data_IF_992526456614
#
_entry.id   IF_992526456614
#
_cell.length_a   1.000
_cell.length_b   1.000
_cell.length_c   1.000
_cell.angle_alpha   90.00
_cell.angle_beta   90.00
_cell.angle_gamma   90.00
#
_symmetry.space_group_name_H-M   'P 1'
#
loop_
_entity.id
_entity.type
_entity.pdbx_description
1 polymer ?
#
# COMPACT_ATOMS: atom_id res chain seq x y z
N UNK A 1 14.76 13.65 19.82
CA UNK A 1 15.12 13.42 17.93
C UNK A 1 14.13 13.02 17.19
N UNK A 2 13.22 13.60 16.87
CA UNK A 2 11.70 13.54 15.67
C UNK A 2 11.83 12.27 15.19
N UNK A 3 11.12 11.41 15.22
CA UNK A 3 10.82 10.39 14.38
C UNK A 3 10.46 10.16 13.40
N UNK A 4 9.80 11.59 12.88
CA UNK A 4 9.03 11.94 11.92
C UNK A 4 9.77 12.34 10.36
N UNK A 5 10.41 12.64 10.90
CA UNK A 5 11.58 13.75 9.51
C UNK A 5 11.81 12.80 8.16
N UNK A 6 11.73 11.52 8.01
CA UNK A 6 12.05 10.88 6.68
C UNK A 6 10.60 10.62 6.18
N UNK A 7 9.61 10.37 6.77
CA UNK A 7 8.42 10.02 5.76
C UNK A 7 7.52 11.39 5.31
N UNK A 8 7.88 12.78 6.38
CA UNK A 8 7.37 14.09 5.92
C UNK A 8 8.45 14.56 5.10
N UNK A 9 9.38 13.92 4.92
CA UNK A 9 10.16 14.78 3.66
C UNK A 9 10.44 13.96 2.25
N UNK A 10 9.92 12.70 2.18
CA UNK A 10 9.72 12.23 0.94
C UNK A 10 9.20 13.28 -0.21
N UNK A 11 10.14 14.01 -0.71
CA UNK A 11 9.79 14.96 -1.77
C UNK A 11 8.69 14.64 -2.83
N UNK A 12 7.41 14.78 -2.35
CA UNK A 12 6.16 14.93 -2.89
C UNK A 12 6.06 14.67 -4.59
N UNK A 13 7.20 13.55 -5.29
CA UNK A 13 7.10 14.07 -6.37
C UNK A 13 5.98 13.50 -7.22
N UNK A 14 5.02 13.30 -7.08
CA UNK A 14 3.74 13.14 -7.78
C UNK A 14 2.84 13.61 -6.96
N UNK A 15 2.38 15.07 -6.99
CA UNK A 15 1.28 14.93 -6.16
C UNK A 15 -0.38 15.00 -6.69
N UNK A 16 -0.48 14.45 -7.24
CA UNK A 16 -1.74 14.02 -8.61
C UNK A 16 -1.81 12.45 -8.30
N UNK A 17 -2.87 11.82 -7.88
CA UNK A 17 -2.35 10.63 -8.09
C UNK A 17 -3.98 9.50 -8.36
N UNK A 18 -3.65 8.89 -9.32
CA UNK A 18 -4.98 7.77 -9.13
C UNK A 18 -5.20 6.61 -8.32
N UNK A 19 -5.90 6.01 -7.77
CA UNK A 19 -6.21 5.29 -6.92
C UNK A 19 -6.92 3.87 -7.42
N UNK A 20 -5.98 2.85 -7.29
CA UNK A 20 -7.27 1.62 -7.76
C UNK A 20 -7.74 1.21 -6.67
N UNK A 21 -8.89 1.02 -7.05
CA UNK A 21 -10.03 0.01 -5.85
C UNK A 21 -11.08 1.47 -5.08
N UNK A 22 -12.19 1.15 -5.18
CA UNK A 22 -13.17 1.94 -4.57
C UNK A 22 -14.24 2.14 -3.25
N UNK A 23 -13.32 0.22 -2.20
CA UNK A 23 -14.01 0.47 -1.24
C UNK A 23 -13.57 0.48 -0.30
N UNK A 24 -13.31 -0.55 0.92
CA UNK A 24 -12.68 -0.21 2.11
C UNK A 24 -11.25 0.44 2.45
N UNK A 25 -10.22 -0.41 1.69
CA UNK A 25 -9.11 0.42 1.73
C UNK A 25 -8.74 1.21 1.21
N UNK A 26 -9.59 2.39 0.30
CA UNK A 26 -10.09 3.13 -0.65
C UNK A 26 -9.99 4.06 0.14
N UNK A 27 -11.19 4.08 1.25
CA UNK A 27 -11.67 4.92 2.54
C UNK A 27 -10.33 5.26 3.22
N UNK A 28 -9.82 4.17 3.48
CA UNK A 28 -8.48 4.51 4.51
C UNK A 28 -6.92 5.43 3.74
N UNK A 29 -6.67 4.65 2.88
CA UNK A 29 -5.66 5.26 2.12
C UNK A 29 -6.27 6.52 1.92
N UNK A 30 -7.26 7.25 1.35
CA UNK A 30 -7.88 8.43 0.75
C UNK A 30 -7.34 9.40 2.24
N UNK A 31 -7.66 8.95 3.68
CA UNK A 31 -7.66 9.55 5.04
C UNK A 31 -5.46 10.02 4.73
N UNK A 32 -5.03 8.97 4.81
CA UNK A 32 -4.09 9.33 4.84
C UNK A 32 -3.04 10.19 3.75
N UNK A 33 -3.67 9.57 2.65
CA UNK A 33 -2.85 10.28 1.71
C UNK A 33 -3.35 12.06 1.26
N UNK A 34 -4.49 12.63 1.74
CA UNK A 34 -4.57 13.53 1.98
C UNK A 34 -4.44 14.49 3.05
N UNK A 35 -4.14 13.53 4.27
CA UNK A 35 -3.20 14.71 5.18
C UNK A 35 -1.88 14.55 4.67
N UNK A 36 -1.22 13.90 3.91
CA UNK A 36 0.14 13.63 3.54
C UNK A 36 0.41 14.56 2.49
N UNK A 37 -0.60 15.38 1.71
CA UNK A 37 -0.84 16.51 1.00
C UNK A 37 -0.87 15.80 -0.40
N UNK A 38 -1.39 14.89 -0.74
CA UNK A 38 -1.60 13.88 -1.86
C UNK A 38 -3.20 14.29 -2.11
N UNK A 39 -3.21 15.03 -3.63
CA UNK A 39 -4.46 14.66 -4.21
C UNK A 39 -4.71 13.36 -5.23
N UNK A 40 -6.02 12.91 -4.65
CA UNK A 40 -6.41 11.85 -5.06
C UNK A 40 -7.35 12.00 -6.73
N UNK A 41 -7.11 12.33 -7.62
CA UNK A 41 -7.56 12.94 -8.95
C UNK A 41 -9.28 12.09 -9.29
N UNK A 42 -8.85 10.84 -9.70
CA UNK A 42 -9.75 9.69 -9.65
C UNK A 42 -9.33 8.56 -9.20
N UNK A 43 -10.82 7.68 -9.16
CA UNK A 43 -10.76 6.03 -8.37
C UNK A 43 -10.69 5.25 -9.96
N UNK A 44 -10.35 4.31 -9.67
CA UNK A 44 -10.86 3.02 -10.67
C UNK A 44 -10.94 2.09 -10.41
N UNK A 45 -12.13 1.32 -10.30
CA UNK A 45 -12.95 0.16 -10.19
C UNK A 45 -13.02 -0.61 -10.92
N UNK A 46 -12.81 -2.05 -11.14
CA UNK A 46 -13.35 -3.36 -11.86
C UNK A 46 -14.97 -3.36 -11.88
N UNK A 47 -15.48 -2.66 -10.40
CA UNK A 47 -17.27 -2.97 -10.23
C UNK A 47 -17.70 -2.27 -11.36
N UNK A 48 -18.49 -2.26 -11.95
CA UNK A 48 -19.90 -1.63 -12.73
C UNK A 48 -20.52 -1.12 -11.73
N UNK A 49 -21.27 -0.11 -11.58
CA UNK A 49 -21.69 0.30 -10.76
C UNK A 49 -21.93 0.67 -9.41
N UNK A 50 -20.15 0.77 -9.32
CA UNK A 50 -19.74 1.59 -7.84
C UNK A 50 -19.63 3.09 -7.73
N UNK A 51 -20.36 3.09 -6.97
CA UNK A 51 -20.68 5.13 -6.63
C UNK A 51 -19.49 5.19 -5.66
N UNK A 52 -18.55 6.23 -6.09
CA UNK A 52 -17.76 7.01 -5.51
C UNK A 52 -17.43 7.17 -4.23
N UNK A 53 -16.72 6.78 -3.23
CA UNK A 53 -17.03 7.09 -1.57
C UNK A 53 -16.76 8.62 -1.14
N UNK A 54 -15.80 9.25 -2.33
CA UNK A 54 -15.68 10.34 -1.69
C UNK A 54 -16.56 11.44 -2.80
N UNK A 55 -17.01 12.11 -2.41
CA UNK A 55 -18.06 13.35 -3.41
C UNK A 55 -17.30 13.92 -4.39
N UNK A 56 -15.92 14.62 -3.96
CA UNK A 56 -15.29 15.24 -5.27
C UNK A 56 -14.58 14.64 -5.92
N UNK A 57 -14.47 13.42 -6.00
CA UNK A 57 -13.01 12.16 -6.59
C UNK A 57 -14.50 11.31 -7.40
N UNK A 58 -13.88 11.44 -9.31
CA UNK A 58 -14.95 10.61 -9.73
C UNK A 58 -13.97 9.32 -9.81
N UNK A 59 -15.07 8.60 -9.98
CA UNK A 59 -14.87 6.75 -10.35
C UNK A 59 -15.03 6.52 -11.70
N UNK A 60 -14.16 5.87 -12.30
CA UNK A 60 -13.96 5.14 -13.58
C UNK A 60 -14.19 3.59 -13.91
N UNK A 61 -14.37 3.15 -14.66
CA UNK A 61 -14.69 1.86 -14.89
C UNK A 61 -13.31 0.98 -15.62
N UNK A 62 -12.49 -0.14 -14.74
CA UNK A 62 -11.82 -0.67 -14.86
C UNK A 62 -10.33 -0.12 -15.93
N UNK A 63 -9.65 -0.47 -17.27
CA UNK A 63 -8.67 -0.27 -17.70
C UNK A 63 -8.89 0.94 -18.62
N UNK A 64 -10.20 0.74 -19.19
CA UNK A 64 -10.90 1.11 -20.18
C UNK A 64 -10.94 3.05 -19.32
N UNK A 65 -11.68 2.89 -18.42
CA UNK A 65 -11.88 3.71 -17.97
C UNK A 65 -10.75 4.60 -17.05
N UNK A 66 -9.56 3.87 -16.75
CA UNK A 66 -8.13 4.65 -16.59
C UNK A 66 -7.70 5.10 -18.02
N UNK A 67 -7.62 4.40 -18.79
CA UNK A 67 -7.60 5.19 -20.12
C UNK A 67 -8.00 5.98 -20.72
N UNK A 68 -9.37 6.62 -20.34
CA UNK A 68 -10.10 8.05 -20.80
C UNK A 68 -9.82 9.13 -20.00
N UNK A 69 -9.60 8.60 -18.38
CA UNK A 69 -9.13 9.73 -17.63
C UNK A 69 -7.51 10.42 -18.14
N UNK A 70 -6.83 8.88 -18.24
CA UNK A 70 -5.55 9.63 -18.58
C UNK A 70 -5.10 10.49 -19.97
N UNK A 71 -5.86 10.32 -20.84
CA UNK A 71 -6.15 10.69 -22.03
C UNK A 71 -6.89 12.25 -21.61
N UNK A 72 -7.82 12.91 -21.30
CA UNK A 72 -8.14 13.72 -21.00
C UNK A 72 -7.85 14.71 -19.16
N UNK A 73 -7.28 13.84 -18.86
CA UNK A 73 -6.73 14.60 -17.21
C UNK A 73 -5.76 15.71 -17.87
N UNK A 74 -5.35 16.62 -17.24
CA UNK A 74 -4.66 18.08 -17.22
C UNK A 74 -3.14 17.90 -16.57
N UNK A 75 -3.04 16.58 -15.90
CA UNK A 75 -2.06 16.23 -15.03
C UNK A 75 -0.98 15.85 -15.66
N UNK A 76 0.76 16.60 -15.55
CA UNK A 76 1.28 15.58 -15.75
C UNK A 76 2.09 14.78 -15.18
N UNK A 77 2.96 13.53 -14.66
CA UNK A 77 3.35 12.88 -14.04
C UNK A 77 2.79 12.45 -12.42
N UNK A 78 1.89 11.54 -12.88
CA UNK A 78 0.27 11.44 -12.07
C UNK A 78 1.35 10.12 -10.97
N UNK A 79 1.11 10.07 -10.05
CA UNK A 79 1.22 8.28 -9.35
C UNK A 79 0.33 8.16 -9.09
N UNK A 80 0.58 6.53 -8.98
CA UNK A 80 -0.79 5.70 -8.30
C UNK A 80 -0.51 5.25 -6.94
N UNK A 81 -1.76 4.84 -6.34
CA UNK A 81 -1.56 3.91 -5.17
C UNK A 81 -2.79 2.56 -5.10
N UNK A 82 -2.66 1.52 -5.29
CA UNK A 82 -3.74 0.24 -5.20
C UNK A 82 -4.10 0.34 -3.85
N UNK A 83 -5.39 0.34 -3.88
CA UNK A 83 -6.56 0.38 -2.56
C UNK A 83 -7.24 -0.95 -2.32
N UNK A 84 -6.57 -2.22 -2.88
CA UNK A 84 -6.67 -3.61 -2.73
C UNK A 84 -6.58 -4.04 -1.25
N UNK A 85 -7.48 -4.38 -0.52
CA UNK A 85 -6.68 -5.18 0.86
C UNK A 85 -7.10 -7.18 0.62
N UNK A 86 -6.66 -7.30 1.55
CA UNK A 86 -6.50 -9.10 1.64
C UNK A 86 -7.53 -9.68 1.02
N UNK A 87 -7.20 -11.09 0.88
CA UNK A 87 -6.06 -11.70 -0.05
C UNK A 87 -5.39 -11.18 -0.71
N UNK A 88 -5.51 -10.32 -1.45
CA UNK A 88 -5.07 -10.22 -3.23
C UNK A 88 -4.21 -9.58 -3.29
N UNK A 89 -3.05 -9.86 -2.89
CA UNK A 89 -1.88 -9.64 -3.41
C UNK A 89 -1.40 -9.85 -4.30
N UNK A 90 -1.38 -10.73 -4.95
CA UNK A 90 -1.81 -10.86 -6.71
C UNK A 90 -2.80 -10.51 -7.66
N UNK A 91 -3.33 -9.52 -7.46
CA UNK A 91 -4.04 -8.54 -8.18
C UNK A 91 -3.38 -7.08 -7.80
N UNK A 92 -2.71 -6.71 -6.55
CA UNK A 92 -2.01 -5.98 -6.47
C UNK A 92 -0.99 -5.57 -7.17
N UNK A 93 -0.08 -7.13 -7.35
CA UNK A 93 1.06 -7.12 -8.67
C UNK A 93 1.00 -6.85 -9.95
N UNK A 94 -0.26 -7.18 -10.40
CA UNK A 94 -0.79 -7.51 -11.39
C UNK A 94 -0.73 -6.10 -12.26
N UNK A 95 -1.43 -5.22 -10.99
CA UNK A 95 -2.14 -3.67 -11.34
C UNK A 95 -1.27 -3.09 -11.16
N UNK A 96 -0.24 -3.41 -10.15
CA UNK A 96 1.00 -2.88 -10.46
C UNK A 96 2.03 -2.20 -11.94
N UNK A 97 1.93 -3.51 -12.13
CA UNK A 97 2.30 -3.94 -13.85
C UNK A 97 1.49 -3.24 -14.56
N UNK A 98 0.73 -3.27 -14.77
CA UNK A 98 -0.60 -2.35 -15.29
C UNK A 98 -0.14 -1.16 -15.57
N UNK A 99 -0.18 -0.64 -14.36
CA UNK A 99 -0.25 1.38 -14.18
C UNK A 99 1.02 1.34 -14.23
N UNK A 100 2.42 0.66 -13.96
CA UNK A 100 3.30 1.25 -14.64
C UNK A 100 4.01 0.96 -16.57
N UNK A 101 3.07 0.26 -16.68
CA UNK A 101 3.27 0.38 -18.03
C UNK A 101 2.40 1.65 -18.90
N UNK A 102 0.98 2.18 -18.14
CA UNK A 102 0.74 3.41 -18.72
C UNK A 102 1.33 4.66 -18.53
N UNK A 103 2.65 4.34 -17.95
CA UNK A 103 3.69 5.55 -17.80
C UNK A 103 3.24 6.38 -16.07
N UNK A 104 2.52 5.86 -14.99
CA UNK A 104 2.14 6.05 -13.73
C UNK A 104 3.39 5.42 -13.06
N UNK A 105 3.56 6.41 -12.10
CA UNK A 105 4.61 6.50 -10.93
C UNK A 105 4.11 5.69 -9.69
N UNK A 106 4.75 4.98 -9.04
CA UNK A 106 4.28 4.25 -8.09
C UNK A 106 4.65 5.07 -6.46
N UNK A 107 3.37 5.15 -5.81
CA UNK A 107 3.71 6.30 -4.53
C UNK A 107 3.70 4.95 -3.20
N UNK A 108 4.59 4.54 -2.66
CA UNK A 108 4.55 4.16 -0.78
C UNK A 108 4.41 5.52 -0.44
N UNK A 109 3.45 4.78 0.96
CA UNK A 109 3.55 5.83 1.87
C UNK A 109 3.08 4.96 3.41
N UNK A 110 2.81 6.28 4.44
CA UNK A 110 3.12 5.56 5.65
C UNK A 110 2.26 6.57 6.56
N UNK A 111 1.37 6.16 6.84
CA UNK A 111 0.86 7.35 8.32
C UNK A 111 1.56 8.09 8.69
N UNK A 112 1.13 8.96 9.22
CA UNK A 112 2.57 9.73 10.36
C UNK A 112 2.71 9.25 11.70
N UNK A 113 1.69 8.08 12.06
CA UNK A 113 1.91 7.61 13.54
C UNK A 113 2.46 6.10 13.35
N UNK A 114 2.46 5.79 12.11
CA UNK A 114 3.76 4.45 11.97
C UNK A 114 5.07 4.73 12.54
N UNK A 115 5.74 4.16 12.79
CA UNK A 115 6.93 4.12 13.08
C UNK A 115 8.18 2.55 11.95
N UNK A 116 8.48 2.90 11.27
CA UNK A 116 9.91 2.32 10.42
C UNK A 116 11.33 2.78 10.63
N UNK A 117 12.02 1.99 11.27
CA UNK A 117 13.01 2.01 11.34
C UNK A 117 14.23 2.10 9.99
N UNK A 118 14.77 2.81 10.23
CA UNK A 118 16.00 3.66 8.87
C UNK A 118 16.84 2.53 8.56
N UNK A 119 16.73 1.48 9.12
CA UNK A 119 17.60 0.28 8.45
C UNK A 119 16.73 -0.14 7.48
N UNK A 120 15.30 -0.78 7.95
CA UNK A 120 14.82 -1.07 7.02
C UNK A 120 14.17 -1.08 5.26
N UNK A 121 14.51 -1.82 4.61
CA UNK A 121 14.43 -2.02 2.84
C UNK A 121 12.80 -2.08 3.02
N UNK A 122 12.63 -1.60 1.43
CA UNK A 122 11.44 -1.80 1.16
C UNK A 122 11.11 -1.71 -0.26
N UNK A 123 10.30 -2.36 -1.13
CA UNK A 123 9.97 -2.36 -2.15
C UNK A 123 8.75 -1.54 -2.90
N UNK A 124 8.58 -1.17 -3.89
CA UNK A 124 7.55 0.21 -4.27
C UNK A 124 6.18 -0.37 -3.79
N UNK A 125 5.22 0.56 -3.94
CA UNK A 125 4.01 0.83 -3.20
C UNK A 125 3.45 -0.38 -1.83
N UNK A 126 4.76 -0.07 -1.38
CA UNK A 126 4.46 -0.34 0.85
C UNK A 126 3.22 0.78 1.17
N UNK A 127 2.81 0.38 1.85
CA UNK A 127 1.46 0.82 2.36
C UNK A 127 1.56 0.68 3.90
N UNK A 128 2.22 1.33 4.96
CA UNK A 128 2.35 1.46 6.30
C UNK A 128 1.05 2.35 7.03
N UNK A 129 -0.12 1.51 7.49
CA UNK A 129 -1.45 1.68 8.07
C UNK A 129 -0.95 2.73 9.86
N UNK A 130 -1.70 3.23 10.40
CA UNK A 130 -1.69 4.05 11.63
C UNK A 130 -1.52 3.11 12.78
N UNK A 131 -0.35 3.71 13.42
CA UNK A 131 0.57 2.92 14.44
C UNK A 131 1.13 1.77 14.01
N UNK A 132 1.26 1.40 12.82
CA UNK A 132 2.12 -0.14 12.40
C UNK A 132 3.46 0.02 12.76
N UNK A 133 4.26 -0.68 13.06
CA UNK A 133 5.68 -0.60 13.19
C UNK A 133 6.06 -1.86 12.47
N UNK A 134 7.54 -0.75 11.85
CA UNK A 134 8.52 -1.70 11.17
C UNK A 134 9.81 -1.78 11.99
N UNK A 135 10.63 -2.81 12.42
CA UNK A 135 11.87 -2.74 13.19
C UNK A 135 12.76 -2.46 12.22
N UNK A 136 13.78 -2.67 13.09
CA UNK A 136 15.12 -2.89 12.49
C UNK A 136 15.46 -4.03 11.10
N UNK A 137 16.27 -4.25 10.25
CA UNK A 137 16.68 -5.13 8.91
C UNK A 137 16.02 -5.83 8.89
N UNK A 138 14.36 -5.67 8.58
CA UNK A 138 13.15 -5.86 7.86
C UNK A 138 13.24 -5.42 6.73
N UNK A 139 12.90 -6.39 5.71
CA UNK A 139 13.13 -6.22 4.22
C UNK A 139 11.96 -6.59 3.75
N UNK A 140 11.47 -5.93 2.85
CA UNK A 140 9.52 -6.02 2.63
C UNK A 140 9.58 -5.87 0.73
N UNK A 141 9.03 -6.67 0.36
CA UNK A 141 8.81 -6.30 -1.41
C UNK A 141 7.85 -5.51 -1.78
N UNK A 142 7.16 -5.51 -3.39
CA UNK A 142 6.74 -4.71 -3.75
C UNK A 142 5.43 -4.94 -3.71
N UNK A 143 4.63 -3.89 -3.05
CA UNK A 143 2.92 -4.11 -3.03
C UNK A 143 2.69 -4.46 -1.72
N UNK A 144 3.47 -4.46 -0.46
CA UNK A 144 3.34 -5.02 0.70
C UNK A 144 2.18 -4.11 1.31
N UNK A 145 1.52 -4.54 2.29
CA UNK A 145 0.50 -3.62 3.46
C UNK A 145 1.00 -4.27 4.69
N UNK A 146 1.55 -2.90 5.41
CA UNK A 146 1.57 -3.00 7.31
C UNK A 146 0.32 -2.53 7.51
N UNK A 147 -0.72 -3.33 8.04
CA UNK A 147 -2.12 -2.74 8.67
C UNK A 147 -2.25 -2.17 9.90
N UNK A 148 -2.93 -1.49 10.14
CA UNK A 148 -3.20 -0.95 11.20
C UNK A 148 -2.95 -1.67 12.52
N UNK A 149 -1.70 -0.81 13.57
CA UNK A 149 -1.04 -1.53 14.97
C UNK A 149 -0.23 -2.89 14.65
N UNK A 150 -0.27 -3.50 13.00
CA UNK A 150 0.85 -4.56 12.83
C UNK A 150 2.34 -4.25 13.46
N UNK A 151 2.79 -5.14 14.14
CA UNK A 151 4.26 -5.28 13.87
C UNK A 151 5.16 -6.40 13.37
N UNK A 152 5.90 -5.93 13.09
CA UNK A 152 7.06 -6.15 12.16
C UNK A 152 8.21 -6.25 12.75
N UNK A 153 8.89 -7.22 13.85
CA UNK A 153 9.97 -7.27 14.43
C UNK A 153 11.16 -7.41 13.46
N UNK A 154 12.32 -7.30 14.14
CA UNK A 154 13.97 -7.48 13.67
C UNK A 154 14.10 -8.48 12.74
N UNK A 155 15.07 -8.39 11.19
CA UNK A 155 15.48 -9.13 10.49
C UNK A 155 13.87 -10.34 9.89
N UNK A 156 12.83 -9.82 9.93
CA UNK A 156 11.72 -10.15 9.19
C UNK A 156 11.93 -9.97 7.42
N UNK A 157 11.68 -10.99 6.79
CA UNK A 157 11.49 -10.71 5.10
C UNK A 157 10.03 -11.28 4.66
N UNK A 158 9.44 -10.56 4.16
CA UNK A 158 8.41 -10.06 3.34
C UNK A 158 8.24 -9.83 2.01
N UNK A 159 8.21 -10.93 1.38
CA UNK A 159 7.47 -11.48 0.08
C UNK A 159 7.16 -10.26 -1.15
N UNK A 160 6.85 -10.42 -2.11
CA UNK A 160 6.11 -9.02 -2.89
C UNK A 160 4.51 -9.58 -2.40
N UNK A 161 3.48 -8.52 -2.17
CA UNK A 161 2.07 -8.83 -2.45
C UNK A 161 1.85 -9.11 -1.32
N UNK A 162 2.59 -9.02 0.22
CA UNK A 162 2.59 -9.70 1.48
C UNK A 162 1.67 -7.97 1.96
N UNK A 163 0.49 -9.05 2.85
CA UNK A 163 -0.14 -8.10 3.91
C UNK A 163 -0.04 -8.76 5.24
N UNK A 164 0.18 -7.63 6.02
CA UNK A 164 0.43 -8.16 7.43
C UNK A 164 -1.25 -7.62 8.21
N UNK A 165 -1.80 -8.33 8.56
CA UNK A 165 -3.21 -7.72 8.86
C UNK A 165 -3.41 -6.69 10.25
N UNK A 166 -4.70 -6.47 10.46
CA UNK A 166 -4.19 -5.43 11.68
C UNK A 166 -3.94 -6.19 12.91
N UNK A 167 -3.22 -5.50 13.71
CA UNK A 167 -2.97 -5.98 15.08
C UNK A 167 -1.65 -7.19 15.01
N UNK A 168 -1.86 -7.79 13.82
CA UNK A 168 -0.75 -8.68 13.49
C UNK A 168 0.43 -8.90 14.23
N UNK A 169 1.44 -9.54 14.73
CA UNK A 169 2.64 -9.34 15.20
C UNK A 169 3.78 -10.98 14.37
N UNK A 170 4.33 -10.37 13.94
CA UNK A 170 6.00 -11.09 13.29
C UNK A 170 6.71 -10.74 14.51
N UNK A 171 7.42 -11.96 15.41
CA UNK A 171 8.60 -11.93 15.91
C UNK A 171 9.84 -12.14 15.04
N UNK A 172 10.82 -11.86 15.57
CA UNK A 172 12.34 -11.97 14.38
C UNK A 172 12.27 -12.70 14.30
N UNK A 173 12.90 -12.54 12.77
CA UNK A 173 13.18 -13.65 12.08
C UNK A 173 12.15 -14.83 11.34
N UNK A 174 10.74 -13.64 11.02
CA UNK A 174 9.63 -14.19 10.30
C UNK A 174 10.12 -14.06 8.93
N UNK A 175 10.03 -15.57 8.15
CA UNK A 175 9.72 -15.42 6.85
C UNK A 175 8.57 -15.45 6.10
N UNK A 176 7.81 -14.55 5.31
CA UNK A 176 6.59 -14.47 4.94
C UNK A 176 7.12 -14.47 3.23
N UNK A 177 6.39 -15.69 2.67
CA UNK A 177 6.22 -15.48 1.46
C UNK A 177 5.38 -14.85 0.63
N UNK A 178 5.45 -15.14 -0.87
CA UNK A 178 4.77 -14.21 -1.73
C UNK A 178 3.40 -14.09 -1.85
N UNK A 179 2.32 -13.14 -1.73
CA UNK A 179 0.69 -13.14 -2.04
C UNK A 179 0.12 -14.05 -0.63
N UNK A 180 0.99 -13.73 0.25
CA UNK A 180 0.28 -13.97 1.76
C UNK A 180 -0.19 -13.19 2.82
N UNK A 181 -1.45 -13.62 2.77
CA UNK A 181 -2.11 -12.75 4.20
C UNK A 181 -2.01 -13.37 6.00
N UNK A 182 -1.16 -12.34 6.83
CA UNK A 182 -1.37 -13.02 7.99
C UNK A 182 -2.51 -12.15 8.76
N UNK A 183 -3.34 -12.96 8.76
CA UNK A 183 -4.86 -12.56 9.45
C UNK A 183 -4.69 -11.36 10.79
N UNK A 184 -6.00 -10.78 11.15
CA UNK A 184 -6.09 -9.79 11.59
C UNK A 184 -5.45 -10.67 13.39
N UNK A 185 -5.07 -9.83 14.06
CA UNK A 185 -4.29 -10.30 15.42
C UNK A 185 -3.56 -11.67 15.87
N UNK A 186 -2.77 -11.98 14.50
CA UNK A 186 -2.46 -13.53 14.77
C UNK A 186 -0.96 -13.22 15.08
N UNK A 187 -0.88 -13.82 15.67
CA UNK A 187 0.68 -13.71 16.10
C UNK A 187 1.82 -14.83 15.67
N UNK A 188 3.07 -14.68 14.87
CA UNK A 188 3.53 -15.55 14.68
C UNK A 188 5.04 -15.63 15.14
N UNK A 189 5.48 -16.75 15.75
CA UNK A 189 6.83 -16.94 16.26
C UNK A 189 7.88 -16.72 15.75
N UNK A 190 8.61 -16.28 16.20
CA UNK A 190 10.73 -16.00 15.96
C UNK A 190 10.27 -17.10 15.02
N UNK A 191 11.42 -17.04 13.79
CA UNK A 191 12.27 -18.22 12.77
C UNK A 191 10.80 -18.92 12.14
N UNK A 192 9.56 -18.27 12.34
CA UNK A 192 9.02 -19.35 11.46
C UNK A 192 8.76 -18.94 10.12
N UNK A 193 8.83 -19.58 8.87
CA UNK A 193 8.78 -19.79 7.31
C UNK A 193 7.23 -20.29 7.17
N UNK A 194 7.11 -19.04 6.71
CA UNK A 194 5.66 -19.17 6.05
C UNK A 194 5.56 -19.38 4.62
N UNK A 195 5.04 -20.24 3.88
CA UNK A 195 4.84 -20.23 2.68
C UNK A 195 4.33 -19.23 1.74
N UNK A 196 3.90 -19.33 0.69
CA UNK A 196 3.31 -18.62 -0.69
C UNK A 196 2.05 -18.95 -0.45
N UNK A 197 1.08 -17.98 -1.05
CA UNK A 197 -0.11 -17.96 -1.37
C UNK A 197 -1.04 -18.33 -0.09
N UNK A 198 -0.52 -18.52 1.34
CA UNK A 198 -1.34 -18.88 2.62
C UNK A 198 -1.98 -17.57 3.09
N UNK A 199 -2.73 -17.96 3.60
CA UNK A 199 -4.06 -17.25 4.78
C UNK A 199 -4.33 -17.78 5.84
#
# INVERSE_FOLDING_TARGET
>A
MVVGERWSKLSITHEHLVMWGAADQARVNYKILKHLGYRVEALIDDTIDQFSPFKEVPIYAGEVGLDYFLKTAQFKNMGFVIAIGNPFGNVRLKLHALLKSKGLSTVSFADPTAFICKTAAYGEGLQVMPAAIVHNDVRIGVQCIINTRALVEHDCVLSDGVEIGPGAVLCGRVHVGENTWIGANATVRQRVSIGKNTI
#
